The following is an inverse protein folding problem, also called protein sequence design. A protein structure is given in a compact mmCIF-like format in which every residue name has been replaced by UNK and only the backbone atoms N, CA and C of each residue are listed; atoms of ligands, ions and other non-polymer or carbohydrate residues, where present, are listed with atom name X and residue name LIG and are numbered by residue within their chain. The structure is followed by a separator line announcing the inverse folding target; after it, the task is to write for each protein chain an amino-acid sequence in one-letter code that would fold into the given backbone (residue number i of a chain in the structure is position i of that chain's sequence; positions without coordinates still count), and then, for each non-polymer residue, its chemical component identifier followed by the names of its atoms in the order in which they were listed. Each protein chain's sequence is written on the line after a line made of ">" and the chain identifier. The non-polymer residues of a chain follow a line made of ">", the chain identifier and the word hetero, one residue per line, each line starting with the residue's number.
data_IF_218904493072
#
_entry.id   IF_218904493072
#
_cell.length_a   1.000
_cell.length_b   1.000
_cell.length_c   1.000
_cell.angle_alpha   90.00
_cell.angle_beta   90.00
_cell.angle_gamma   90.00
#
_symmetry.space_group_name_H-M   'P 1'
#
loop_
_entity.id
_entity.type
_entity.pdbx_description
1 polymer ?
#
# COMPACT_ATOMS: atom_id res chain seq x y z
N UNK A 1 35.74 -17.78 -15.78
CA UNK A 1 35.60 -17.07 -17.09
C UNK A 1 33.89 -17.75 -17.26
N UNK A 2 33.49 -18.85 -16.74
CA UNK A 2 32.09 -18.87 -16.60
C UNK A 2 31.22 -18.31 -15.62
N UNK A 3 31.81 -18.20 -14.09
CA UNK A 3 31.26 -17.51 -13.51
C UNK A 3 30.32 -15.96 -13.79
N UNK A 4 31.16 -15.04 -14.85
CA UNK A 4 30.87 -14.12 -15.30
C UNK A 4 29.53 -14.46 -16.28
N UNK A 5 29.36 -15.29 -16.85
CA UNK A 5 27.79 -15.41 -17.67
C UNK A 5 26.93 -15.42 -17.35
N UNK A 6 26.63 -15.63 -15.65
CA UNK A 6 25.45 -15.66 -14.52
C UNK A 6 25.48 -14.22 -14.08
N UNK A 7 26.29 -13.15 -14.09
CA UNK A 7 26.34 -12.10 -13.57
C UNK A 7 25.55 -11.28 -14.75
N UNK A 8 26.08 -11.45 -15.68
CA UNK A 8 25.20 -10.66 -16.95
C UNK A 8 23.96 -10.20 -16.59
N UNK A 9 23.31 -11.80 -16.76
CA UNK A 9 21.31 -12.18 -16.59
C UNK A 9 21.03 -11.39 -15.15
N UNK A 10 21.78 -12.03 -14.45
CA UNK A 10 21.34 -11.38 -12.78
C UNK A 10 22.00 -9.97 -12.76
N UNK A 11 22.07 -9.02 -13.75
CA UNK A 11 22.29 -7.38 -13.23
C UNK A 11 20.92 -6.99 -14.23
N UNK A 12 21.00 -7.96 -15.32
CA UNK A 12 19.75 -7.49 -16.29
C UNK A 12 18.36 -7.64 -16.06
N UNK A 13 18.34 -8.65 -14.61
CA UNK A 13 16.89 -8.92 -14.18
C UNK A 13 16.72 -7.96 -13.31
N UNK A 14 17.58 -7.41 -12.19
CA UNK A 14 17.70 -6.54 -11.41
C UNK A 14 17.35 -4.91 -11.92
N UNK A 15 17.61 -4.89 -12.88
CA UNK A 15 17.30 -3.33 -14.07
C UNK A 15 15.75 -3.86 -14.02
N UNK A 16 14.86 -4.89 -14.21
CA UNK A 16 13.60 -4.88 -14.47
C UNK A 16 12.97 -4.57 -13.43
N UNK A 17 13.40 -4.65 -12.43
CA UNK A 17 12.91 -4.55 -10.74
C UNK A 17 12.62 -2.99 -10.36
N UNK A 18 11.54 -2.81 -10.99
CA UNK A 18 11.08 -1.32 -10.49
C UNK A 18 10.45 -1.41 -9.18
N UNK A 19 11.75 -0.68 -8.31
CA UNK A 19 11.06 -0.71 -7.08
C UNK A 19 9.74 0.22 -7.04
N UNK A 20 9.72 0.32 -5.66
CA UNK A 20 8.08 1.23 -6.40
C UNK A 20 8.70 2.41 -5.71
N UNK A 21 8.18 3.65 -6.75
CA UNK A 21 8.93 5.20 -6.75
C UNK A 21 9.58 5.67 -5.13
N UNK A 22 11.07 5.75 -5.36
CA UNK A 22 11.96 6.38 -4.06
C UNK A 22 11.56 7.64 -3.77
N UNK A 23 10.15 8.55 -3.98
CA UNK A 23 10.82 9.78 -3.73
C UNK A 23 8.64 9.84 -4.15
N UNK A 24 7.93 9.80 -3.50
CA UNK A 24 6.26 10.22 -3.88
C UNK A 24 6.00 11.39 -3.78
N UNK A 25 4.92 11.77 -4.54
CA UNK A 25 5.08 13.42 -4.84
C UNK A 25 4.28 14.06 -3.67
N UNK A 26 3.14 12.77 -3.24
CA UNK A 26 2.27 13.16 -2.46
C UNK A 26 2.15 12.04 -0.96
N UNK A 27 2.20 12.94 0.23
CA UNK A 27 1.91 12.37 1.63
C UNK A 27 0.43 12.50 1.88
N UNK A 28 -0.45 11.24 2.57
CA UNK A 28 -1.72 11.25 2.94
C UNK A 28 -1.84 10.42 3.87
N UNK A 29 -2.77 10.73 5.10
CA UNK A 29 -3.72 10.32 6.09
C UNK A 29 -5.40 10.33 5.43
N UNK A 30 -5.53 9.05 5.55
CA UNK A 30 -6.82 8.54 5.22
C UNK A 30 -7.80 8.67 6.01
N UNK A 31 -8.72 9.13 6.25
CA UNK A 31 -10.02 9.29 7.03
C UNK A 31 -11.10 8.31 6.44
N UNK A 32 -11.89 7.55 7.19
CA UNK A 32 -12.61 6.23 6.29
C UNK A 32 -13.99 5.81 6.93
N UNK A 33 -14.85 5.79 6.55
CA UNK A 33 -15.84 5.08 7.27
C UNK A 33 -16.14 3.23 7.45
N UNK A 34 -15.26 2.93 6.31
CA UNK A 34 -15.34 1.74 5.69
C UNK A 34 -15.86 1.19 4.99
N UNK A 35 -16.75 2.17 4.00
CA UNK A 35 -17.45 2.28 2.63
C UNK A 35 -16.82 0.95 1.70
N UNK A 36 -17.29 0.53 0.86
CA UNK A 36 -16.68 -0.38 -0.12
C UNK A 36 -16.13 0.44 -1.19
N UNK A 37 -16.51 1.74 -1.46
CA UNK A 37 -15.99 2.87 -2.49
C UNK A 37 -14.60 2.94 -1.80
N UNK A 38 -14.99 3.30 -0.18
CA UNK A 38 -13.55 3.55 -0.04
C UNK A 38 -12.59 2.80 0.38
N UNK A 39 -12.93 1.79 0.61
CA UNK A 39 -11.74 -0.03 0.16
C UNK A 39 -11.15 -0.14 -0.77
N UNK A 40 -11.62 0.56 -1.98
CA UNK A 40 -11.73 0.54 -3.28
C UNK A 40 -10.16 1.96 -3.61
N UNK A 41 -11.11 2.85 -3.31
CA UNK A 41 -10.46 3.86 -3.02
C UNK A 41 -9.07 4.13 -2.50
N UNK A 42 -8.95 3.45 -1.30
CA UNK A 42 -7.82 2.67 -0.44
C UNK A 42 -6.82 1.95 -1.55
N UNK A 43 -7.44 1.17 -2.02
CA UNK A 43 -6.41 -0.08 -2.98
C UNK A 43 -6.34 1.04 -4.04
N UNK A 44 -6.24 2.08 -4.68
CA UNK A 44 -5.82 2.75 -5.74
C UNK A 44 -4.55 3.75 -5.00
N UNK A 45 -5.02 4.11 -4.12
CA UNK A 45 -3.74 5.05 -3.33
C UNK A 45 -2.76 4.30 -2.54
N UNK A 46 -2.68 2.98 -2.42
CA UNK A 46 -2.04 2.35 -2.44
C UNK A 46 -1.00 1.30 -4.08
N UNK A 47 -2.19 1.55 -4.58
CA UNK A 47 -1.51 1.15 -6.27
C UNK A 47 -0.34 2.14 -6.74
N UNK A 48 -0.88 3.47 -6.35
CA UNK A 48 -0.68 4.48 -7.08
C UNK A 48 1.44 4.52 -6.33
N UNK A 49 2.22 4.88 -7.56
CA UNK A 49 3.34 5.00 -7.58
C UNK A 49 3.62 6.83 -7.04
N UNK A 50 2.85 7.82 -7.14
CA UNK A 50 3.14 8.90 -6.77
C UNK A 50 2.22 9.30 -5.13
N UNK A 51 2.06 8.31 -4.39
CA UNK A 51 1.13 8.62 -3.33
C UNK A 51 1.72 7.66 -2.49
N UNK A 52 1.76 8.07 -0.71
CA UNK A 52 2.73 7.04 0.35
C UNK A 52 1.59 7.71 1.53
N UNK A 53 0.77 6.73 1.70
CA UNK A 53 -0.29 6.41 2.72
C UNK A 53 0.46 6.78 3.68
N UNK A 54 0.62 7.27 4.40
CA UNK A 54 1.08 7.47 6.13
C UNK A 54 0.32 6.88 7.48
N UNK A 55 -1.04 6.68 6.89
CA UNK A 55 -2.11 6.20 8.35
C UNK A 55 -3.12 6.16 7.49
N UNK A 56 -3.96 5.47 8.49
CA UNK A 56 -5.50 5.63 8.11
C UNK A 56 -6.08 5.27 9.59
N UNK A 57 -7.32 6.39 9.36
CA UNK A 57 -8.16 6.37 10.61
C UNK A 57 -9.64 6.15 10.33
N UNK A 58 -10.09 5.43 10.83
CA UNK A 58 -11.60 4.96 10.89
C UNK A 58 -13.17 5.99 11.97
N UNK A 59 -13.67 6.19 11.28
CA UNK A 59 -15.10 6.69 11.53
C UNK A 59 -16.26 6.04 11.51
N UNK A 60 -17.45 6.20 12.30
CA UNK A 60 -18.66 5.74 11.95
C UNK A 60 -19.22 6.56 10.85
N UNK A 61 -19.45 5.40 9.98
CA UNK A 61 -20.74 5.86 8.88
C UNK A 61 -21.20 4.58 8.14
N UNK A 62 -20.86 4.30 7.02
CA UNK A 62 -21.18 3.33 6.42
C UNK A 62 -21.10 2.09 7.57
N UNK A 63 -19.82 2.05 8.12
CA UNK A 63 -20.06 0.38 9.07
C UNK A 63 -19.89 1.42 10.54
N UNK A 64 -19.81 0.30 11.32
CA UNK A 64 -19.15 1.05 12.47
C UNK A 64 -17.96 0.93 12.64
N UNK A 65 -17.07 1.89 13.41
CA UNK A 65 -15.38 2.54 13.84
C UNK A 65 -14.48 0.97 13.80
N UNK A 66 -15.48 0.20 14.47
CA UNK A 66 -14.52 -1.29 14.88
C UNK A 66 -15.12 -2.48 13.78
N UNK A 67 -15.94 -1.96 13.10
CA UNK A 67 -15.52 -2.99 11.44
C UNK A 67 -15.23 -2.40 10.59
N UNK A 68 -15.27 -1.00 10.38
CA UNK A 68 -14.05 0.04 9.79
C UNK A 68 -12.97 -1.05 10.06
N UNK A 69 -12.39 -0.50 11.02
CA UNK A 69 -10.91 -0.89 11.44
C UNK A 69 -10.50 -2.09 11.04
N UNK A 70 -11.65 -3.05 11.39
CA UNK A 70 -10.89 -4.60 11.01
C UNK A 70 -10.99 -4.42 9.20
N UNK A 71 -12.09 -3.96 8.88
CA UNK A 71 -11.97 -4.25 7.06
C UNK A 71 -10.95 -3.55 6.76
N UNK A 72 -10.40 -2.36 7.33
CA UNK A 72 -9.09 -1.62 6.53
C UNK A 72 -8.05 -2.84 7.10
N UNK A 73 -7.55 -3.07 7.80
CA UNK A 73 -6.88 -3.63 8.33
C UNK A 73 -6.38 -5.00 7.71
N UNK A 74 -7.70 -5.85 7.61
CA UNK A 74 -7.95 -6.80 6.60
C UNK A 74 -7.42 -6.96 5.24
N UNK A 75 -7.63 -5.36 4.99
CA UNK A 75 -7.32 -5.03 3.34
C UNK A 75 -5.77 -4.88 3.45
N UNK A 76 -4.85 -3.95 4.18
CA UNK A 76 -3.81 -4.23 4.38
C UNK A 76 -2.89 -4.85 4.28
N UNK A 77 -3.52 -5.86 4.85
CA UNK A 77 -2.51 -6.89 5.64
C UNK A 77 -2.81 -8.36 4.08
N UNK A 78 -4.05 -8.07 3.09
CA UNK A 78 -4.08 -8.94 1.84
C UNK A 78 -3.38 -8.20 0.91
N UNK A 79 -2.76 -7.01 1.24
CA UNK A 79 -2.02 -6.61 -0.10
C UNK A 79 -0.64 -6.14 0.73
N UNK A 80 -0.30 -6.79 1.72
CA UNK A 80 1.41 -6.73 2.16
C UNK A 80 1.55 -5.31 2.45
N UNK A 81 0.30 -4.75 3.28
CA UNK A 81 0.44 -2.81 3.68
C UNK A 81 0.93 -2.82 5.15
N UNK A 82 0.98 -4.09 6.08
CA UNK A 82 0.90 -4.42 7.36
C UNK A 82 1.50 -2.90 8.18
N UNK A 83 2.83 -2.32 7.38
CA UNK A 83 3.25 -1.29 8.43
C UNK A 83 2.33 0.11 8.52
N UNK A 84 1.59 0.32 8.00
CA UNK A 84 0.58 1.13 7.56
C UNK A 84 0.06 1.12 9.00
N UNK A 85 -0.03 2.08 9.89
CA UNK A 85 -1.08 2.54 11.62
C UNK A 85 -1.96 2.29 10.78
N UNK A 86 -3.12 2.15 11.84
CA UNK A 86 -4.49 2.51 11.52
C UNK A 86 -5.38 2.53 13.32
N UNK A 87 -5.61 3.51 12.79
CA UNK A 87 -6.62 4.39 14.32
C UNK A 87 -7.58 3.69 14.17
N UNK A 88 -8.86 4.33 15.28
CA UNK A 88 -10.28 4.76 15.67
C UNK A 88 -10.35 5.52 16.62
#
# INVERSE_FOLDING_TARGET
>A
MKRFLLIFPALFLSAVLYCHPWKPNHYVIIDTDGGIDDLRAITMLLASPDVRVLGITTSGGALSHENAYIKVKSLLNSLYHEGIPVGT
#
